data_IF_912149878565
#
_entry.id   IF_912149878565
#
_cell.length_a   1.000
_cell.length_b   1.000
_cell.length_c   1.000
_cell.angle_alpha   90.00
_cell.angle_beta   90.00
_cell.angle_gamma   90.00
#
_symmetry.space_group_name_H-M   'P 1'
#
loop_
_entity.id
_entity.type
_entity.pdbx_description
1 polymer ?
#
# COMPACT_ATOMS: atom_id res chain seq x y z
N UNK A 1 71.07 39.58 -39.26
CA UNK A 1 69.98 40.61 -38.13
C UNK A 1 68.90 40.82 -39.45
N UNK A 2 67.70 40.52 -39.31
CA UNK A 2 66.67 40.91 -39.99
C UNK A 2 65.41 40.06 -38.26
N UNK A 3 65.04 40.65 -37.53
CA UNK A 3 64.42 40.29 -36.35
C UNK A 3 62.47 40.21 -37.20
N UNK A 4 61.67 39.47 -36.97
CA UNK A 4 60.56 39.59 -37.63
C UNK A 4 60.08 40.53 -36.55
N UNK A 5 59.42 41.73 -37.02
CA UNK A 5 58.92 42.55 -36.67
C UNK A 5 57.17 42.00 -36.43
N UNK A 6 57.17 41.33 -34.97
CA UNK A 6 55.55 41.13 -34.54
C UNK A 6 54.71 42.45 -34.76
N UNK A 7 54.83 42.85 -35.70
CA UNK A 7 53.48 44.46 -35.64
C UNK A 7 52.37 43.60 -35.27
N UNK A 8 52.12 44.02 -33.63
CA UNK A 8 50.94 44.17 -33.57
C UNK A 8 50.13 45.16 -34.25
N UNK A 9 48.72 44.89 -35.02
CA UNK A 9 47.95 45.77 -35.64
C UNK A 9 48.12 47.04 -34.98
N UNK A 10 48.09 48.10 -35.42
CA UNK A 10 47.99 49.51 -35.26
C UNK A 10 46.75 50.17 -36.12
N UNK A 11 46.67 51.66 -34.77
CA UNK A 11 45.19 51.99 -36.00
C UNK A 11 44.42 51.73 -36.55
N UNK A 12 43.95 51.74 -37.54
CA UNK A 12 42.56 51.45 -38.12
C UNK A 12 42.36 49.72 -38.03
N UNK A 13 43.42 49.54 -38.16
CA UNK A 13 43.51 47.58 -38.07
C UNK A 13 42.95 47.11 -37.06
N UNK A 14 43.81 47.66 -35.67
CA UNK A 14 43.38 47.42 -34.02
C UNK A 14 42.19 47.25 -34.12
N UNK A 15 41.43 48.78 -34.49
CA UNK A 15 40.17 49.07 -34.32
C UNK A 15 39.15 48.10 -35.12
N UNK A 16 39.18 47.66 -36.34
CA UNK A 16 38.72 46.67 -36.66
C UNK A 16 38.81 45.23 -36.11
N UNK A 17 39.99 44.95 -35.75
CA UNK A 17 39.89 43.58 -34.89
C UNK A 17 39.36 43.69 -33.73
N UNK A 18 39.48 44.70 -32.77
CA UNK A 18 38.61 45.02 -31.78
C UNK A 18 37.23 44.75 -31.67
N UNK A 19 36.47 44.81 -32.91
CA UNK A 19 35.31 45.30 -33.24
C UNK A 19 34.83 43.86 -33.62
N UNK A 20 35.90 43.36 -34.79
CA UNK A 20 35.27 41.84 -34.35
C UNK A 20 35.56 40.74 -33.07
N UNK A 21 36.34 41.48 -32.49
CA UNK A 21 36.45 40.39 -31.70
C UNK A 21 35.21 40.86 -30.65
N UNK A 22 34.71 41.53 -30.06
CA UNK A 22 33.86 42.55 -29.61
C UNK A 22 32.29 41.24 -30.03
N UNK A 23 32.50 41.67 -31.55
CA UNK A 23 31.17 41.06 -31.95
C UNK A 23 30.92 39.78 -31.80
N UNK A 24 32.11 38.83 -31.85
CA UNK A 24 32.28 37.66 -31.94
C UNK A 24 31.97 37.04 -30.16
N UNK A 25 32.52 37.92 -29.45
CA UNK A 25 32.54 37.73 -27.96
C UNK A 25 30.85 38.17 -27.09
N UNK A 26 30.27 38.99 -27.80
CA UNK A 26 28.57 39.38 -27.71
C UNK A 26 27.66 37.97 -27.90
N UNK A 27 28.17 37.37 -29.07
CA UNK A 27 27.64 36.21 -29.87
C UNK A 27 27.72 34.92 -28.96
N UNK A 28 28.95 35.04 -28.05
CA UNK A 28 29.07 33.59 -27.43
C UNK A 28 28.68 34.25 -26.10
N UNK A 29 28.25 35.13 -25.84
CA UNK A 29 27.81 35.77 -24.41
C UNK A 29 26.46 35.13 -24.42
N UNK A 30 25.65 35.68 -25.55
CA UNK A 30 24.46 35.70 -25.68
C UNK A 30 24.14 33.93 -25.80
N UNK A 31 24.61 33.29 -26.71
CA UNK A 31 24.64 31.44 -26.76
C UNK A 31 24.69 31.04 -25.01
N UNK A 32 25.38 31.58 -24.31
CA UNK A 32 26.01 31.01 -23.02
C UNK A 32 24.40 31.74 -22.52
N UNK A 33 24.04 32.70 -21.99
CA UNK A 33 22.81 33.03 -21.71
C UNK A 33 21.50 32.45 -21.84
N UNK A 34 21.27 32.51 -23.44
CA UNK A 34 20.21 31.40 -23.99
C UNK A 34 20.75 29.85 -23.34
N UNK A 35 21.54 29.35 -23.32
CA UNK A 35 21.55 27.98 -22.37
C UNK A 35 21.55 27.56 -21.21
N UNK A 36 21.91 28.77 -20.22
CA UNK A 36 21.52 28.84 -18.63
C UNK A 36 19.96 29.00 -18.88
N UNK A 37 19.65 29.84 -19.29
CA UNK A 37 17.70 30.20 -19.66
C UNK A 37 17.09 29.28 -19.45
N UNK A 38 17.59 28.35 -20.87
CA UNK A 38 16.91 26.84 -21.42
C UNK A 38 17.24 25.62 -20.10
N UNK A 39 18.66 25.91 -19.12
CA UNK A 39 18.82 24.91 -18.27
C UNK A 39 18.00 25.07 -16.80
N UNK A 40 17.89 26.32 -16.46
CA UNK A 40 17.09 26.95 -15.27
C UNK A 40 15.60 26.12 -15.62
N UNK A 41 15.08 26.87 -16.80
CA UNK A 41 13.51 26.62 -17.27
C UNK A 41 13.00 24.61 -17.32
N UNK A 42 14.36 23.81 -17.74
CA UNK A 42 14.01 22.12 -17.70
C UNK A 42 14.53 22.22 -16.47
N UNK A 43 15.21 22.67 -15.53
CA UNK A 43 15.52 22.00 -14.22
C UNK A 43 14.31 22.43 -13.50
N UNK A 44 13.35 23.71 -13.76
CA UNK A 44 12.21 23.77 -12.67
C UNK A 44 11.15 23.04 -13.39
N UNK A 45 11.30 23.13 -14.48
CA UNK A 45 10.08 21.85 -15.05
C UNK A 45 10.21 20.00 -14.30
N UNK A 46 11.50 19.65 -14.23
CA UNK A 46 11.60 18.73 -13.43
C UNK A 46 11.50 18.52 -12.01
N UNK A 47 11.89 19.70 -10.99
CA UNK A 47 11.58 19.89 -9.95
C UNK A 47 10.25 20.27 -10.10
N UNK A 48 9.42 20.84 -10.58
CA UNK A 48 7.93 20.87 -10.74
C UNK A 48 7.34 19.57 -11.09
N UNK A 49 7.71 18.46 -11.89
CA UNK A 49 7.22 17.55 -11.84
C UNK A 49 7.33 16.18 -10.38
N UNK A 50 8.44 16.47 -10.21
CA UNK A 50 9.32 15.74 -8.81
C UNK A 50 7.72 16.27 -7.65
N UNK A 51 8.10 17.65 -7.38
CA UNK A 51 7.47 17.83 -6.34
C UNK A 51 5.90 17.73 -6.74
N UNK A 52 5.09 17.52 -8.00
CA UNK A 52 4.25 17.46 -8.31
C UNK A 52 3.80 15.88 -7.85
N UNK A 53 4.82 14.99 -8.67
CA UNK A 53 4.65 13.40 -8.54
C UNK A 53 4.89 13.00 -6.92
N UNK A 54 5.84 13.86 -6.02
CA UNK A 54 5.81 13.60 -4.77
C UNK A 54 5.10 13.94 -3.54
N UNK A 55 4.31 14.77 -4.00
CA UNK A 55 3.51 15.83 -2.69
C UNK A 55 2.51 16.20 -3.15
N UNK A 56 2.42 16.99 -4.53
CA UNK A 56 1.59 18.41 -4.85
C UNK A 56 0.05 17.33 -5.53
N UNK A 57 -0.24 16.31 -6.12
CA UNK A 57 -0.89 15.87 -6.54
C UNK A 57 -1.63 14.33 -5.85
N UNK A 58 -0.82 14.05 -5.09
CA UNK A 58 -1.47 12.93 -4.19
C UNK A 58 -2.25 13.60 -2.70
N UNK A 59 -1.32 14.89 -1.94
CA UNK A 59 -2.05 15.71 -1.09
C UNK A 59 -3.47 16.29 -1.05
N UNK A 60 -3.67 16.62 -2.40
CA UNK A 60 -4.84 17.67 -2.83
C UNK A 60 -6.25 16.95 -3.40
N UNK A 61 -5.70 15.52 -3.96
CA UNK A 61 -6.73 15.08 -5.01
C UNK A 61 -6.82 13.59 -4.08
N UNK A 62 -6.23 13.20 -3.09
CA UNK A 62 -6.65 12.39 -1.90
C UNK A 62 -7.27 12.73 -0.55
N UNK A 63 -6.95 14.13 -0.07
CA UNK A 63 -7.83 14.96 0.60
C UNK A 63 -7.61 14.63 2.05
N UNK A 64 -6.24 13.97 2.20
CA UNK A 64 -5.53 13.00 3.14
C UNK A 64 -6.02 14.62 4.32
N UNK A 65 -6.65 14.02 5.20
CA UNK A 65 -7.22 14.43 6.56
C UNK A 65 -6.17 14.88 7.47
N UNK A 66 -5.95 15.96 8.08
CA UNK A 66 -5.27 16.20 8.92
C UNK A 66 -4.36 15.68 9.84
N UNK A 67 -5.32 15.29 10.71
CA UNK A 67 -5.35 14.38 11.23
C UNK A 67 -4.52 12.89 11.07
N UNK A 68 -3.89 12.38 9.53
CA UNK A 68 -3.33 11.54 9.47
C UNK A 68 -1.78 12.28 9.64
N UNK A 69 -1.46 13.46 9.41
CA UNK A 69 -0.56 14.27 9.58
C UNK A 69 0.12 14.35 10.63
N UNK A 70 -0.98 14.14 12.17
CA UNK A 70 -0.33 13.99 13.38
C UNK A 70 -0.66 12.54 13.85
N UNK A 71 -0.81 11.56 13.01
CA UNK A 71 -1.58 9.94 13.64
C UNK A 71 -0.39 9.62 14.49
N UNK A 72 1.31 9.96 14.09
CA UNK A 72 2.25 9.17 14.40
C UNK A 72 2.58 10.23 15.72
N UNK A 73 2.42 11.83 15.91
CA UNK A 73 2.54 11.99 17.29
C UNK A 73 1.08 11.59 18.25
N UNK A 74 -0.09 11.52 17.53
CA UNK A 74 -1.46 11.35 18.61
C UNK A 74 -0.95 9.96 19.15
N UNK A 75 -0.24 8.87 18.33
CA UNK A 75 0.22 7.53 18.87
C UNK A 75 0.88 7.40 20.15
N UNK A 76 2.03 8.74 19.63
CA UNK A 76 3.68 8.76 20.86
C UNK A 76 2.65 9.19 22.30
N UNK A 77 1.94 9.96 22.10
CA UNK A 77 0.84 10.60 23.06
C UNK A 77 0.29 9.40 23.87
N UNK A 78 -0.73 8.96 22.96
CA UNK A 78 -1.63 7.57 23.48
C UNK A 78 -1.11 6.64 24.45
N UNK A 79 0.35 5.93 23.76
CA UNK A 79 1.57 5.33 23.99
C UNK A 79 2.35 5.18 25.46
N UNK A 80 2.55 6.74 25.77
CA UNK A 80 2.48 7.27 27.12
C UNK A 80 1.62 7.70 28.26
N UNK A 81 0.38 7.24 28.24
CA UNK A 81 -0.50 7.70 28.73
C UNK A 81 -0.27 6.86 29.96
N UNK A 82 -0.47 7.10 30.95
CA UNK A 82 -0.19 6.64 32.53
C UNK A 82 -1.76 5.58 32.51
N UNK A 83 -0.82 3.73 32.82
CA UNK A 83 -2.05 2.45 32.65
C UNK A 83 -2.11 2.34 30.97
N UNK A 84 -1.43 2.82 30.33
CA UNK A 84 -1.31 1.91 28.96
C UNK A 84 -0.16 0.78 28.68
N UNK A 85 -0.37 -0.30 28.39
CA UNK A 85 0.39 -1.58 28.23
C UNK A 85 -0.10 -1.52 26.65
N UNK A 86 1.13 -1.63 26.34
CA UNK A 86 1.76 -1.94 24.97
C UNK A 86 2.32 -3.25 24.67
N UNK A 87 1.46 -4.55 23.78
CA UNK A 87 2.78 -5.54 23.42
C UNK A 87 2.15 -5.97 22.15
N UNK A 88 3.47 -6.48 21.58
CA UNK A 88 2.94 -7.43 19.95
C UNK A 88 2.52 -8.87 19.98
N UNK A 89 2.43 -9.23 21.57
CA UNK A 89 1.44 -10.47 21.60
C UNK A 89 0.43 -10.31 22.45
N UNK A 90 -0.29 -10.55 21.50
CA UNK A 90 -1.93 -10.63 21.70
C UNK A 90 -2.00 -11.42 22.73
N UNK A 91 -1.43 -12.71 23.23
CA UNK A 91 -1.74 -13.80 24.44
C UNK A 91 -1.01 -12.87 25.59
N UNK A 92 -0.08 -12.09 25.39
CA UNK A 92 0.06 -11.64 27.06
C UNK A 92 -1.10 -10.46 27.21
N UNK A 93 -1.49 -9.49 25.93
CA UNK A 93 -2.69 -8.30 26.35
C UNK A 93 -3.85 -9.28 26.55
N UNK A 94 -4.43 -10.42 25.94
CA UNK A 94 -5.56 -11.42 26.91
C UNK A 94 -4.76 -11.76 28.38
N UNK A 95 -3.76 -12.04 28.51
CA UNK A 95 -4.03 -12.57 30.04
C UNK A 95 -3.50 -11.27 30.76
N UNK A 96 -3.46 -9.74 30.70
CA UNK A 96 -3.55 -8.95 31.37
C UNK A 96 -4.89 -8.35 32.12
N UNK A 97 -5.59 -8.21 30.67
CA UNK A 97 -7.35 -7.63 30.29
C UNK A 97 -7.74 -9.02 31.61
N UNK A 98 -7.52 -10.25 31.54
CA UNK A 98 -8.19 -11.30 31.88
C UNK A 98 -7.65 -10.91 33.70
N UNK A 99 -6.47 -10.43 33.83
CA UNK A 99 -6.72 -10.50 35.06
C UNK A 99 -6.74 -9.29 35.99
N UNK A 100 -7.19 -8.18 35.28
CA UNK A 100 -7.59 -7.07 36.01
C UNK A 100 -9.48 -6.84 35.63
N UNK A 101 -10.18 -6.67 36.23
CA UNK A 101 -11.37 -6.56 36.20
C UNK A 101 -11.69 -5.23 35.41
N UNK A 102 -10.65 -3.79 35.98
CA UNK A 102 -11.14 -2.87 35.61
C UNK A 102 -10.28 -2.40 33.77
N UNK A 103 -9.25 -3.35 33.48
CA UNK A 103 -8.84 -3.46 32.13
C UNK A 103 -9.78 -2.93 30.69
N UNK A 104 -9.74 -2.50 30.25
CA UNK A 104 -10.03 -2.83 28.65
C UNK A 104 -8.67 -3.06 27.72
N UNK A 105 -8.92 -3.65 26.45
CA UNK A 105 -8.11 -3.27 25.26
C UNK A 105 -8.75 -3.89 24.15
N UNK A 106 -7.72 -3.88 23.31
CA UNK A 106 -7.95 -4.18 21.73
C UNK A 106 -6.52 -5.33 21.10
N UNK A 107 -7.50 -5.92 20.46
CA UNK A 107 -6.32 -6.91 19.79
C UNK A 107 -7.16 -8.03 18.60
N UNK A 108 -6.25 -8.52 17.25
CA UNK A 108 -6.91 -9.39 16.40
C UNK A 108 -8.29 -10.68 17.07
N UNK A 109 -9.27 -10.63 16.27
CA UNK A 109 -10.70 -11.11 16.60
C UNK A 109 -10.34 -12.24 17.05
N UNK A 110 -9.84 -13.35 16.28
CA UNK A 110 -9.04 -15.21 16.67
C UNK A 110 -8.52 -14.88 18.38
N UNK A 111 -7.46 -14.07 18.64
CA UNK A 111 -7.31 -14.10 19.88
C UNK A 111 -8.14 -14.30 20.81
N UNK A 112 -9.45 -13.19 20.44
CA UNK A 112 -10.96 -12.99 21.47
C UNK A 112 -11.60 -14.79 21.62
N UNK A 113 -11.78 -15.16 20.61
CA UNK A 113 -12.20 -16.42 20.32
C UNK A 113 -11.47 -17.51 20.89
N UNK A 114 -10.20 -17.79 21.34
CA UNK A 114 -9.33 -18.34 21.97
C UNK A 114 -9.66 -18.02 23.36
N UNK A 115 -9.99 -17.01 23.57
CA UNK A 115 -10.40 -16.65 25.50
C UNK A 115 -11.67 -16.19 25.65
N UNK A 116 -12.73 -17.06 24.82
CA UNK A 116 -14.24 -16.39 25.30
C UNK A 116 -14.78 -17.00 26.77
N UNK A 117 -13.70 -17.78 27.46
CA UNK A 117 -14.26 -18.41 28.69
C UNK A 117 -14.09 -16.81 29.47
N UNK A 118 -13.22 -16.37 29.04
CA UNK A 118 -12.59 -15.55 30.45
C UNK A 118 -12.35 -13.82 29.72
N UNK A 119 -12.71 -13.49 28.29
CA UNK A 119 -12.90 -12.73 28.25
C UNK A 119 -14.18 -12.36 27.48
N UNK A 120 -14.61 -10.93 27.54
CA UNK A 120 -15.74 -10.39 27.00
C UNK A 120 -15.85 -9.42 25.87
N UNK A 121 -16.39 -9.95 24.48
CA UNK A 121 -16.35 -8.44 23.44
C UNK A 121 -16.96 -7.72 23.95
N UNK A 122 -17.00 -6.61 23.84
CA UNK A 122 -17.63 -5.38 23.60
C UNK A 122 -18.48 -5.05 22.01
N UNK A 123 -19.73 -4.40 22.13
CA UNK A 123 -20.26 -4.36 21.00
C UNK A 123 -19.87 -2.96 21.01
N UNK A 124 -19.60 -2.14 19.88
CA UNK A 124 -19.12 -0.87 19.39
C UNK A 124 -20.41 -0.27 18.87
N UNK A 125 -20.89 0.86 18.87
CA UNK A 125 -21.73 1.33 18.61
C UNK A 125 -23.17 0.31 18.27
N UNK A 126 -23.60 -0.17 19.59
CA UNK A 126 -24.44 -1.58 19.80
C UNK A 126 -24.33 -2.75 18.19
N UNK A 127 -23.04 -2.83 17.95
CA UNK A 127 -22.80 -4.01 17.27
C UNK A 127 -21.80 -4.56 17.57
N UNK A 128 -22.02 -6.20 17.77
CA UNK A 128 -20.84 -7.15 18.04
C UNK A 128 -20.05 -7.44 16.91
N UNK A 129 -18.81 -7.94 17.54
CA UNK A 129 -18.01 -8.39 16.21
C UNK A 129 -18.56 -9.66 16.23
N UNK A 130 -18.38 -9.92 14.68
CA UNK A 130 -18.77 -11.32 13.90
C UNK A 130 -18.84 -11.18 12.31
N UNK A 131 -18.58 -13.01 12.08
CA UNK A 131 -18.78 -12.55 10.57
C UNK A 131 -19.54 -11.82 9.79
N UNK A 132 -21.10 -12.07 10.15
CA UNK A 132 -21.89 -11.50 9.39
C UNK A 132 -21.46 -9.86 9.20
N UNK A 133 -20.68 -9.17 10.86
CA UNK A 133 -21.45 -7.70 10.88
C UNK A 133 -19.74 -6.94 10.37
N UNK A 134 -18.78 -8.03 10.38
CA UNK A 134 -17.29 -7.82 9.52
C UNK A 134 -17.43 -7.79 7.93
N UNK A 135 -18.62 -8.74 7.34
CA UNK A 135 -18.66 -8.76 6.12
C UNK A 135 -19.40 -7.86 5.20
N UNK A 136 -20.61 -7.33 6.26
CA UNK A 136 -21.59 -6.30 5.78
C UNK A 136 -21.06 -5.00 6.00
N UNK A 137 -19.59 -4.96 7.06
CA UNK A 137 -19.20 -3.52 7.42
C UNK A 137 -19.87 -2.69 8.32
N UNK A 138 -21.04 -3.48 8.63
CA UNK A 138 -21.70 -2.76 9.89
C UNK A 138 -20.68 -2.64 11.31
N UNK A 139 -19.24 -3.72 11.58
CA UNK A 139 -19.04 -3.57 12.24
C UNK A 139 -17.71 -2.27 12.29
N UNK A 140 -17.54 -1.83 13.39
CA UNK A 140 -16.50 -0.45 12.65
C UNK A 140 -15.02 -0.09 13.19
N UNK A 141 -14.80 -1.47 13.56
CA UNK A 141 -12.75 -1.94 13.81
C UNK A 141 -12.98 -2.87 13.01
N UNK A 142 -13.18 -3.49 11.68
CA UNK A 142 -13.12 -4.11 10.57
C UNK A 142 -12.36 -3.51 9.35
N UNK A 143 -11.11 -4.17 8.98
CA UNK A 143 -10.64 -3.58 7.40
C UNK A 143 -11.24 -5.05 6.39
N UNK A 144 -11.49 -4.51 5.75
CA UNK A 144 -11.86 -5.54 4.10
C UNK A 144 -10.49 -5.39 3.57
N UNK A 145 -10.14 -6.70 3.59
CA UNK A 145 -8.77 -7.46 2.36
C UNK A 145 -9.19 -7.86 1.12
N UNK A 146 -8.10 -7.25 0.24
CA UNK A 146 -8.21 -7.14 -0.92
C UNK A 146 -6.75 -7.83 -1.13
N UNK A 147 -6.56 -8.62 -3.30
CA UNK A 147 -5.74 -8.57 -3.63
C UNK A 147 -5.98 -7.82 -5.05
N UNK A 148 -4.94 -6.79 -5.53
CA UNK A 148 -5.34 -6.30 -6.79
C UNK A 148 -3.99 -7.30 -7.88
N UNK A 149 -4.42 -7.12 -8.94
CA UNK A 149 -3.25 -7.30 -10.19
C UNK A 149 -4.15 -6.53 -11.38
N UNK A 150 -3.78 -7.05 -12.91
CA UNK A 150 -3.82 -6.08 -13.40
C UNK A 150 -4.30 -7.08 -14.84
N UNK A 151 -5.58 -6.90 -15.81
CA UNK A 151 -5.65 -7.98 -16.87
C UNK A 151 -4.69 -8.10 -17.48
N UNK A 152 -3.84 -6.87 -18.33
CA UNK A 152 -2.54 -6.88 -18.45
C UNK A 152 -1.70 -8.08 -17.95
N UNK A 153 -0.78 -8.15 -16.95
CA UNK A 153 -0.15 -8.70 -16.21
C UNK A 153 -0.34 -10.27 -15.72
N UNK A 154 -1.80 -10.72 -15.94
CA UNK A 154 -2.24 -11.85 -15.74
C UNK A 154 -2.38 -12.46 -17.61
N UNK A 155 -2.39 -11.58 -18.48
CA UNK A 155 -1.93 -11.97 -20.27
C UNK A 155 -0.48 -11.80 -20.14
N UNK A 156 0.55 -11.28 -19.67
CA UNK A 156 1.67 -11.63 -20.42
C UNK A 156 2.12 -12.50 -19.01
N UNK A 157 1.99 -12.84 -17.59
CA UNK A 157 2.48 -13.47 -17.13
C UNK A 157 1.96 -15.01 -16.69
N UNK A 158 1.78 -15.95 -16.92
CA UNK A 158 0.94 -17.01 -16.62
C UNK A 158 1.33 -17.79 -15.36
N UNK A 159 2.67 -17.04 -15.00
CA UNK A 159 2.81 -17.69 -13.19
C UNK A 159 2.06 -16.55 -12.99
N UNK A 160 1.78 -15.26 -12.87
CA UNK A 160 0.86 -14.76 -11.75
C UNK A 160 -0.46 -14.92 -11.59
N UNK A 161 -1.08 -15.41 -12.99
CA UNK A 161 -2.42 -15.77 -12.91
C UNK A 161 -2.91 -17.39 -12.13
N UNK A 162 -1.44 -18.53 -12.55
CA UNK A 162 -1.27 -19.60 -11.82
C UNK A 162 -1.32 -19.32 -9.98
N UNK A 163 -0.81 -18.13 -9.73
CA UNK A 163 -0.42 -17.64 -8.21
C UNK A 163 -2.31 -17.11 -7.70
N UNK A 164 -2.68 -16.20 -9.04
CA UNK A 164 -3.62 -15.99 -8.20
C UNK A 164 -4.62 -17.18 -8.43
N UNK A 165 -4.93 -17.77 -8.93
CA UNK A 165 -5.92 -18.98 -8.81
C UNK A 165 -5.62 -19.69 -8.00
N UNK A 166 -3.83 -20.01 -7.78
CA UNK A 166 -3.73 -20.75 -6.31
C UNK A 166 -4.02 -19.85 -5.02
N UNK A 167 -4.29 -18.41 -5.04
CA UNK A 167 -4.66 -18.27 -3.85
C UNK A 167 -5.91 -17.80 -3.65
N UNK A 168 -6.97 -18.02 -4.62
CA UNK A 168 -8.71 -18.04 -4.39
C UNK A 168 -8.84 -19.14 -4.34
N UNK A 169 -8.33 -20.28 -4.84
CA UNK A 169 -8.57 -21.83 -4.59
C UNK A 169 -8.30 -22.30 -2.96
N UNK A 170 -7.28 -21.43 -1.87
CA UNK A 170 -6.90 -21.95 -0.97
C UNK A 170 -7.04 -20.75 0.11
N UNK A 171 -7.10 -19.91 -0.20
CA UNK A 171 -7.67 -17.95 0.82
C UNK A 171 -8.69 -18.69 1.65
N UNK A 172 -9.64 -19.30 1.22
CA UNK A 172 -10.73 -19.56 2.91
C UNK A 172 -10.23 -20.40 3.67
N UNK A 173 -9.50 -21.36 3.61
CA UNK A 173 -8.47 -22.54 4.29
C UNK A 173 -7.63 -21.62 5.17
N UNK A 174 -6.79 -20.67 4.21
CA UNK A 174 -5.79 -20.43 4.86
C UNK A 174 -5.54 -18.58 6.01
N UNK A 175 -7.35 -18.29 5.74
CA UNK A 175 -7.16 -17.38 6.03
C UNK A 175 -7.97 -17.37 7.65
N UNK A 176 -8.44 -18.08 8.05
CA UNK A 176 -8.82 -18.31 9.61
C UNK A 176 -7.63 -19.01 10.28
N UNK A 177 -6.44 -19.61 9.45
CA UNK A 177 -5.44 -19.82 10.45
C UNK A 177 -4.17 -18.74 11.10
N UNK A 178 -4.49 -17.21 9.84
CA UNK A 178 -4.33 -16.54 10.09
C UNK A 178 -5.17 -15.12 11.12
N UNK A 179 -6.34 -15.77 11.86
CA UNK A 179 -7.07 -15.41 12.54
C UNK A 179 -8.36 -14.13 12.11
N UNK A 180 -7.96 -14.22 10.60
CA UNK A 180 -8.98 -12.96 9.74
C UNK A 180 -10.34 -13.73 9.72
N UNK A 181 -11.39 -13.01 9.30
CA UNK A 181 -12.62 -13.24 9.11
C UNK A 181 -12.39 -14.25 6.78
N UNK A 182 -12.93 -15.13 6.52
CA UNK A 182 -13.27 -15.39 5.43
C UNK A 182 -14.74 -14.38 4.87
N UNK A 183 -13.94 -14.04 3.44
CA UNK A 183 -15.26 -12.94 2.91
C UNK A 183 -16.25 -14.19 2.78
N UNK A 184 -17.47 -13.85 2.57
CA UNK A 184 -18.56 -14.51 2.64
C UNK A 184 -18.66 -15.27 1.27
N UNK A 185 -19.33 -16.50 0.64
CA UNK A 185 -19.12 -17.25 -0.39
C UNK A 185 -19.69 -16.58 -1.28
N UNK A 186 -20.46 -15.87 -1.46
CA UNK A 186 -20.84 -14.85 -2.76
C UNK A 186 -19.74 -13.92 -3.00
N UNK A 187 -19.06 -13.23 -2.24
CA UNK A 187 -18.08 -12.26 -2.05
C UNK A 187 -17.08 -13.07 -3.01
N UNK A 188 -16.65 -14.51 -2.54
CA UNK A 188 -15.34 -15.04 -2.92
C UNK A 188 -15.86 -15.82 -4.46
N UNK A 189 -16.91 -16.03 -4.38
CA UNK A 189 -17.27 -16.17 -5.94
C UNK A 189 -17.67 -15.38 -6.83
N UNK A 190 -17.63 -13.83 -6.05
CA UNK A 190 -17.61 -13.00 -7.03
C UNK A 190 -16.22 -12.86 -7.74
N UNK A 191 -14.99 -12.21 -7.27
CA UNK A 191 -13.82 -12.45 -7.04
C UNK A 191 -13.53 -13.28 -7.94
N UNK A 192 -13.50 -14.71 -7.63
CA UNK A 192 -13.34 -16.02 -9.29
C UNK A 192 -13.87 -15.63 -9.98
N UNK A 193 -14.70 -15.27 -9.87
CA UNK A 193 -15.62 -15.14 -11.63
C UNK A 193 -14.96 -13.86 -12.07
N UNK A 194 -14.53 -12.91 -11.41
CA UNK A 194 -13.97 -11.94 -12.04
C UNK A 194 -12.32 -12.09 -12.84
N UNK A 195 -11.85 -13.13 -11.33
CA UNK A 195 -10.47 -13.19 -12.07
C UNK A 195 -10.43 -14.50 -13.35
N UNK A 196 -11.54 -15.77 -13.42
CA UNK A 196 -11.64 -16.09 -14.53
C UNK A 196 -12.15 -15.66 -15.72
N UNK A 197 -13.38 -14.56 -15.62
CA UNK A 197 -13.06 -13.79 -17.18
C UNK A 197 -11.88 -12.46 -17.96
N UNK A 198 -11.20 -12.52 -16.29
CA UNK A 198 -9.94 -11.84 -16.76
C UNK A 198 -9.05 -12.27 -17.49
N UNK A 199 -8.77 -13.37 -16.68
CA UNK A 199 -7.59 -14.87 -17.27
C UNK A 199 -7.68 -15.91 -18.42
N UNK A 200 -9.59 -15.33 -19.04
CA UNK A 200 -9.74 -15.53 -20.01
C UNK A 200 -9.83 -17.31 -19.50
N UNK A 201 -10.06 -17.79 -18.14
CA UNK A 201 -10.86 -19.39 -17.95
C UNK A 201 -11.72 -19.82 -17.56
N UNK A 202 -12.26 -20.88 -17.74
CA UNK A 202 -13.72 -21.59 -17.38
C UNK A 202 -13.88 -21.48 -15.97
N UNK A 203 -12.84 -22.42 -15.05
CA UNK A 203 -12.70 -22.39 -14.00
C UNK A 203 -11.58 -22.66 -13.33
N UNK A 204 -11.58 -22.33 -11.87
CA UNK A 204 -9.63 -22.34 -11.13
C UNK A 204 -9.19 -23.87 -11.40
N UNK A 205 -8.02 -24.15 -11.99
CA UNK A 205 -7.62 -24.96 -12.88
C UNK A 205 -5.90 -25.78 -11.67
N UNK A 206 -6.16 -24.92 -10.03
CA UNK A 206 -5.08 -25.34 -9.59
C UNK A 206 -3.39 -25.22 -9.93
N UNK A 207 -2.45 -25.49 -8.78
CA UNK A 207 -1.38 -25.07 -9.12
C UNK A 207 -0.37 -25.74 -11.02
N UNK A 208 -0.43 -24.92 -11.95
CA UNK A 208 -0.14 -25.04 -12.80
C UNK A 208 1.74 -24.91 -12.60
N UNK A 209 2.24 -26.36 -13.59
CA UNK A 209 3.86 -26.16 -13.10
C UNK A 209 4.39 -24.79 -14.08
N UNK A 210 4.26 -24.10 -13.23
CA UNK A 210 4.73 -22.80 -14.10
C UNK A 210 6.26 -22.27 -13.02
N UNK A 211 6.95 -21.58 -13.86
CA UNK A 211 8.07 -20.76 -13.33
C UNK A 211 8.40 -19.26 -13.71
N UNK A 212 9.05 -18.69 -13.11
CA UNK A 212 8.59 -17.26 -13.62
C UNK A 212 9.12 -16.33 -11.98
N UNK A 213 9.09 -14.97 -11.80
CA UNK A 213 9.26 -14.54 -10.85
C UNK A 213 7.96 -13.83 -10.54
N UNK A 214 7.41 -13.74 -9.49
CA UNK A 214 6.15 -12.84 -9.14
C UNK A 214 6.43 -12.31 -7.90
N UNK A 215 6.43 -10.82 -8.06
CA UNK A 215 6.38 -9.84 -6.95
C UNK A 215 5.22 -9.03 -6.33
N UNK A 216 5.36 -9.32 -5.12
CA UNK A 216 4.00 -8.79 -4.26
C UNK A 216 4.13 -8.12 -3.21
N UNK A 217 3.45 -6.69 -3.27
CA UNK A 217 3.88 -5.90 -1.94
C UNK A 217 2.23 -4.89 -1.62
N UNK A 218 2.46 -4.47 -0.42
CA UNK A 218 1.13 -3.76 0.09
C UNK A 218 1.26 -4.07 1.53
N UNK A 219 -0.25 -4.18 2.07
CA UNK A 219 -0.61 -4.23 3.33
C UNK A 219 0.06 -4.91 4.17
N UNK A 220 0.61 -4.71 5.37
CA UNK A 220 1.15 -5.36 6.51
C UNK A 220 0.54 -6.52 7.41
N UNK A 221 -1.09 -5.98 7.28
CA UNK A 221 -2.15 -6.90 7.38
C UNK A 221 -2.71 -8.08 6.65
N UNK A 222 -2.36 -8.06 5.06
CA UNK A 222 -2.33 -8.61 4.32
C UNK A 222 -0.75 -9.77 4.00
N UNK A 223 0.19 -9.39 4.29
CA UNK A 223 1.10 -9.72 4.76
C UNK A 223 1.14 -11.31 4.64
N UNK A 224 1.05 -11.19 5.93
CA UNK A 224 1.09 -12.96 6.72
C UNK A 224 0.57 -13.97 5.64
N UNK A 225 -0.97 -13.23 5.83
CA UNK A 225 -1.86 -14.34 4.44
C UNK A 225 -1.15 -14.42 3.15
N UNK A 226 -0.97 -13.41 2.53
CA UNK A 226 -0.12 -13.60 1.38
C UNK A 226 1.17 -14.40 0.97
N UNK A 227 1.49 -14.41 2.31
CA UNK A 227 2.94 -15.16 2.28
C UNK A 227 3.17 -16.68 2.78
N UNK A 228 2.14 -16.76 3.64
CA UNK A 228 1.46 -18.20 4.10
C UNK A 228 1.14 -18.80 2.29
N UNK A 229 0.32 -17.98 1.93
CA UNK A 229 -0.15 -19.23 0.58
C UNK A 229 0.94 -19.01 -0.77
N UNK A 230 2.01 -17.82 -0.45
CA UNK A 230 2.82 -17.67 -1.42
C UNK A 230 4.11 -19.13 -1.26
N UNK A 231 4.19 -19.63 0.07
CA UNK A 231 5.02 -20.59 0.76
C UNK A 231 4.31 -21.88 0.53
N UNK A 232 3.15 -21.73 0.70
CA UNK A 232 2.21 -23.01 -0.29
C UNK A 232 2.20 -23.06 -1.49
N UNK A 233 2.27 -22.21 -2.34
CA UNK A 233 2.38 -22.47 -4.02
C UNK A 233 3.86 -23.26 -4.35
N UNK A 234 5.37 -22.47 -3.38
CA UNK A 234 6.30 -23.17 -3.42
C UNK A 234 6.43 -24.81 -2.85
N UNK A 235 5.66 -24.84 -1.82
CA UNK A 235 5.44 -26.23 -1.87
C UNK A 235 4.17 -26.89 -2.58
N UNK A 236 3.69 -26.09 -3.43
CA UNK A 236 2.72 -27.42 -4.37
C UNK A 236 3.31 -27.94 -5.98
N UNK A 237 4.81 -27.36 -6.08
CA UNK A 237 5.52 -27.53 -6.78
C UNK A 237 6.16 -26.12 -7.52
N UNK A 238 5.68 -25.32 -7.44
CA UNK A 238 6.43 -23.65 -8.61
C UNK A 238 7.71 -23.70 -7.72
N UNK A 239 8.21 -23.84 -9.82
CA UNK A 239 9.83 -23.58 -9.30
C UNK A 239 10.23 -22.44 -9.40
N UNK A 240 9.69 -21.18 -9.56
CA UNK A 240 9.54 -20.18 -9.80
C UNK A 240 10.32 -19.30 -8.45
N UNK A 241 10.51 -17.55 -8.21
CA UNK A 241 11.12 -16.80 -7.37
C UNK A 241 9.47 -16.28 -6.70
N UNK A 242 9.02 -15.89 -5.68
CA UNK A 242 7.87 -15.03 -5.09
C UNK A 242 8.59 -14.20 -4.22
N UNK A 243 8.78 -12.94 -3.94
CA UNK A 243 8.84 -12.04 -3.45
C UNK A 243 7.52 -11.59 -3.06
N UNK A 244 7.36 -10.99 -1.77
CA UNK A 244 6.51 -10.40 -0.80
C UNK A 244 7.11 -9.34 0.23
N UNK A 245 6.36 -8.28 -0.01
CA UNK A 245 6.90 -6.89 0.65
C UNK A 245 5.92 -6.07 1.25
N UNK A 246 6.07 -5.81 2.62
CA UNK A 246 4.99 -5.34 3.30
C UNK A 246 5.42 -3.28 3.17
N UNK A 247 5.11 -3.08 2.57
CA UNK A 247 5.15 -1.62 2.79
C UNK A 247 4.05 -0.60 2.67
N UNK A 248 3.11 -1.04 2.88
CA UNK A 248 1.81 -0.10 3.05
C UNK A 248 0.70 -0.60 1.64
N UNK A 249 -0.72 -0.22 2.04
CA UNK A 249 -1.70 -0.10 0.75
C UNK A 249 -1.16 0.28 -0.47
N UNK A 250 -0.88 2.25 0.15
CA UNK A 250 -1.40 2.91 -0.91
C UNK A 250 0.62 2.57 -1.48
N UNK A 251 1.17 2.34 -1.06
CA UNK A 251 2.35 2.16 -1.70
C UNK A 251 2.51 1.16 -2.45
N UNK A 252 2.08 0.01 -2.58
CA UNK A 252 1.67 -1.39 -3.37
C UNK A 252 0.76 -1.14 -4.62
N UNK A 253 -0.29 -0.60 -4.26
CA UNK A 253 -1.21 0.06 -5.54
C UNK A 253 -0.09 0.83 -6.11
N UNK A 254 0.84 2.04 -5.88
CA UNK A 254 1.22 2.65 -6.64
C UNK A 254 1.82 2.06 -7.71
N UNK A 255 2.99 1.05 -6.76
CA UNK A 255 3.87 -0.27 -7.60
C UNK A 255 3.17 -0.68 -8.27
N UNK A 256 1.97 -1.36 -7.96
CA UNK A 256 1.21 -1.88 -9.10
C UNK A 256 0.96 -1.17 -10.22
N UNK A 257 0.27 0.17 -10.11
CA UNK A 257 -0.47 1.11 -11.14
C UNK A 257 0.56 1.86 -11.82
N UNK A 258 1.29 2.65 -11.59
CA UNK A 258 2.24 3.46 -11.74
C UNK A 258 4.15 2.97 -11.79
N UNK A 259 4.51 2.42 -10.83
CA UNK A 259 5.73 2.19 -10.85
C UNK A 259 5.79 0.75 -11.93
N UNK A 260 5.13 0.42 -12.31
CA UNK A 260 4.99 -1.05 -12.43
C UNK A 260 5.88 -2.63 -12.30
N UNK A 261 6.29 -1.96 -10.62
CA UNK A 261 7.57 -2.78 -10.67
C UNK A 261 6.87 -4.13 -9.75
N UNK A 262 5.90 -4.20 -9.49
CA UNK A 262 4.65 -5.46 -8.94
C UNK A 262 3.84 -6.15 -9.97
N UNK A 263 3.76 -7.21 -9.60
CA UNK A 263 2.55 -8.08 -10.42
C UNK A 263 1.48 -8.47 -9.75
N UNK A 264 1.06 -8.14 -8.18
CA UNK A 264 -0.06 -8.44 -7.69
C UNK A 264 -0.14 -6.74 -6.09
N UNK A 265 -0.52 -6.20 -5.94
CA UNK A 265 -0.41 -5.61 -4.80
C UNK A 265 -1.53 -6.05 -3.86
N UNK A 266 -1.49 -6.00 -2.75
CA UNK A 266 -1.94 -6.48 -1.47
C UNK A 266 -3.12 -5.58 -0.74
N UNK A 267 -4.16 -5.16 0.12
CA UNK A 267 -4.53 -4.52 0.30
C UNK A 267 -5.63 -4.22 1.77
N UNK A 268 -5.72 -3.55 2.43
CA UNK A 268 -6.36 -3.70 3.68
C UNK A 268 -7.51 -2.46 3.52
N UNK A 269 -8.00 -2.07 2.21
CA UNK A 269 -8.74 -0.94 2.15
C UNK A 269 -9.37 -1.49 0.44
N UNK A 270 -10.03 -0.69 0.46
CA UNK A 270 -10.41 -0.62 -1.29
C UNK A 270 -9.81 0.30 -2.05
N UNK A 271 -9.13 0.24 -3.32
CA UNK A 271 -8.70 0.89 -4.04
C UNK A 271 -9.48 2.34 -4.47
N UNK A 272 -8.84 3.14 -4.03
CA UNK A 272 -9.63 4.55 -4.45
C UNK A 272 -9.79 4.87 -5.66
N UNK A 273 -10.38 6.01 -6.50
CA UNK A 273 -11.01 6.80 -7.33
C UNK A 273 -9.44 7.19 -8.07
N UNK A 274 -8.81 7.64 -7.24
CA UNK A 274 -7.13 8.56 -7.51
C UNK A 274 -6.28 7.84 -8.09
N UNK A 275 -6.22 5.98 -7.53
CA UNK A 275 -5.64 5.26 -7.63
C UNK A 275 -6.02 4.65 -8.78
N UNK A 276 -7.36 4.11 -8.51
CA UNK A 276 -8.18 3.27 -10.12
C UNK A 276 -7.97 4.18 -11.45
N UNK A 277 -8.01 5.04 -11.30
CA UNK A 277 -7.90 6.13 -12.66
C UNK A 277 -6.03 6.28 -12.95
N UNK A 278 -5.32 6.11 -11.83
CA UNK A 278 -3.78 5.87 -12.08
C UNK A 278 -3.32 4.70 -12.93
N UNK A 279 -3.92 3.19 -12.24
CA UNK A 279 -3.97 2.26 -12.83
C UNK A 279 -4.46 2.51 -14.53
N UNK A 280 -5.65 2.73 -14.33
CA UNK A 280 -5.98 2.56 -16.42
C UNK A 280 -5.48 3.35 -16.92
N UNK A 281 -4.71 4.98 -16.65
CA UNK A 281 -4.34 5.61 -17.62
C UNK A 281 -2.61 4.98 -17.96
N UNK A 282 -2.16 4.17 -17.48
CA UNK A 282 -1.06 3.91 -17.50
C UNK A 282 -1.63 1.71 -18.18
N UNK A 283 -2.69 1.96 -18.66
CA UNK A 283 -2.67 0.40 -19.38
C UNK A 283 -2.91 -1.18 -18.15
N UNK A 284 -2.80 -0.69 -16.97
CA UNK A 284 -3.29 -1.71 -16.02
C UNK A 284 -4.47 -1.81 -15.52
N UNK A 285 -5.78 -1.80 -16.08
CA UNK A 285 -6.96 -2.04 -15.49
C UNK A 285 -6.98 -3.05 -14.30
N UNK A 286 -6.97 -2.72 -13.05
CA UNK A 286 -6.94 -3.31 -11.98
C UNK A 286 -8.18 -4.29 -12.00
N UNK A 287 -8.00 -5.39 -11.62
CA UNK A 287 -8.76 -6.55 -11.13
C UNK A 287 -9.00 -6.72 -9.27
N UNK A 288 -10.18 -5.56 -8.98
CA UNK A 288 -10.22 -6.01 -7.31
C UNK A 288 -10.81 -7.07 -7.25
N UNK A 289 -9.86 -8.12 -6.45
CA UNK A 289 -10.53 -9.28 -5.62
C UNK A 289 -10.76 -9.57 -3.88
N UNK A 290 -11.70 -9.19 -3.31
CA UNK A 290 -11.99 -9.20 -2.04
C UNK A 290 -11.87 -10.68 -1.33
N UNK A 291 -11.16 -10.49 -0.52
CA UNK A 291 -10.68 -11.82 -0.07
C UNK A 291 -10.71 -12.78 1.77
N UNK A 292 -11.15 -11.10 2.25
CA UNK A 292 -11.96 -11.21 3.30
C UNK A 292 -11.95 -10.20 4.45
N UNK A 293 -11.70 -10.04 5.48
CA UNK A 293 -12.05 -8.55 6.59
C UNK A 293 -11.18 -9.28 8.00
N UNK A 294 -10.15 -8.42 8.41
CA UNK A 294 -9.39 -8.43 9.66
C UNK A 294 -10.20 -7.67 10.65
N UNK A 295 -10.86 -7.81 11.72
CA UNK A 295 -11.27 -7.39 13.01
C UNK A 295 -10.50 -7.18 14.35
N UNK A 296 -10.84 -6.21 14.62
CA UNK A 296 -10.39 -5.84 16.18
C UNK A 296 -11.07 -6.10 17.08
N UNK A 297 -10.71 -7.03 18.19
CA UNK A 297 -12.30 -7.09 19.23
C UNK A 297 -11.95 -5.64 20.32
N UNK A 298 -12.17 -5.72 20.96
CA UNK A 298 -12.35 -4.51 21.83
C UNK A 298 -13.22 -5.44 23.09
N UNK A 299 -12.32 -5.70 24.17
CA UNK A 299 -12.31 -6.81 25.41
C UNK A 299 -12.02 -6.31 26.58
N UNK A 300 -12.97 -6.94 27.52
CA UNK A 300 -12.70 -6.28 29.20
C UNK A 300 -13.06 -7.80 30.00
N UNK A 301 -12.39 -8.11 30.53
CA UNK A 301 -12.48 -9.08 31.93
C UNK A 301 -14.02 -10.38 31.43
N UNK A 302 -13.96 -10.78 31.90
CA UNK A 302 -15.05 -11.92 32.04
C UNK A 302 -15.61 -10.97 33.60
N UNK A 303 -14.95 -10.80 34.77
CA UNK A 303 -15.25 -10.20 35.75
C UNK A 303 -15.40 -8.83 35.83
N UNK A 304 -15.45 -8.06 34.49
CA UNK A 304 -16.19 -6.72 34.16
C UNK A 304 -17.64 -6.70 34.03
N UNK A 305 -18.27 -6.47 35.15
CA UNK A 305 -19.62 -5.70 35.15
C UNK A 305 -20.41 -4.83 34.85
N UNK A 306 -19.32 -3.13 34.16
CA UNK A 306 -19.95 -2.18 34.41
C UNK A 306 -19.42 -1.72 32.65
N UNK A 307 -19.01 -2.11 32.18
CA UNK A 307 -18.75 -2.05 30.84
C UNK A 307 -19.83 -3.07 29.59
N UNK A 308 -20.91 -2.57 29.46
CA UNK A 308 -21.81 -3.41 28.45
C UNK A 308 -20.75 -2.89 27.39
N UNK A 309 -21.21 -2.08 26.28
CA UNK A 309 -21.15 -1.52 25.43
C UNK A 309 -19.84 -0.28 25.09
N UNK A 310 -19.39 0.39 24.38
CA UNK A 310 -19.27 1.10 23.99
C UNK A 310 -19.57 1.88 22.15
N UNK A 311 -19.70 3.57 22.47
CA UNK A 311 -19.33 4.00 20.78
C UNK A 311 -17.78 4.14 20.63
N UNK A 312 -17.71 4.77 19.53
CA UNK A 312 -16.71 4.75 18.44
C UNK A 312 -15.98 5.88 19.36
N UNK A 313 -16.77 6.97 19.53
CA UNK A 313 -16.57 8.51 20.78
C UNK A 313 -15.48 8.21 22.07
N UNK A 314 -16.39 7.10 22.40
CA UNK A 314 -15.88 6.89 24.05
C UNK A 314 -14.91 5.79 24.10
N UNK A 315 -14.46 4.76 22.76
CA UNK A 315 -13.14 4.53 22.66
C UNK A 315 -12.39 5.02 22.00
N UNK A 316 -12.54 6.56 21.42
CA UNK A 316 -11.35 7.40 21.50
C UNK A 316 -11.28 8.03 22.53
N UNK A 317 -11.77 8.33 23.56
CA UNK A 317 -11.88 9.26 24.90
C UNK A 317 -10.98 8.35 26.18
N UNK A 318 -10.72 6.84 25.68
CA UNK A 318 -10.05 5.67 26.48
C UNK A 318 -8.52 6.39 26.31
#
# INVERSE_FOLDING_TARGET
MARAQNSFPEGNELTAQIHSRHRRGNIWRVLFQIATVVGIVALALLLYNIVNSSFGYTAVQNAIEPAALTLAYDEDQLLRLANTVSSEDDNQLAAEIMADPYAIGFFGYAYYQENEATLRALAVDGVQPGAAAVEDGSYPLARPLYIYTAESVLAEKPEVAAFVDFYLSHVDESIDEIGYFAAAPATLAAAENAFLAAAGQTALAGPVAESGSIAIAGSSTVYPLTQALADGFVAAGYGGQIEVASIGSTAGLNQLCVDEDIDIANASRPINEAEFEACRRNGRDPLELRIGTDALAVVVSQENSFVNELTQAQLLAI
#
